data_IF_304786878839
#
_entry.id   IF_304786878839
#
_cell.length_a   1.000
_cell.length_b   1.000
_cell.length_c   1.000
_cell.angle_alpha   90.00
_cell.angle_beta   90.00
_cell.angle_gamma   90.00
#
_symmetry.space_group_name_H-M   'P 1'
#
loop_
_entity.id
_entity.type
_entity.pdbx_description
1 polymer ?
#
# COMPACT_ATOMS: atom_id res chain seq x y z
N UNK A 1 15.76 2.76 -22.17
CA UNK A 1 14.59 1.77 -22.24
C UNK A 1 13.84 2.12 -20.91
N UNK A 2 12.63 2.24 -21.09
CA UNK A 2 11.41 1.80 -19.84
C UNK A 2 10.68 0.60 -19.66
N UNK A 3 10.31 -0.09 -18.74
CA UNK A 3 9.81 -1.37 -18.21
C UNK A 3 9.16 -1.31 -17.43
N UNK A 4 7.98 -2.10 -17.59
CA UNK A 4 6.87 -2.41 -15.89
C UNK A 4 6.86 -3.51 -15.97
N UNK A 5 7.36 -4.09 -14.69
CA UNK A 5 7.31 -5.45 -13.96
C UNK A 5 6.44 -5.37 -13.16
N UNK A 6 6.16 -6.40 -12.36
CA UNK A 6 5.34 -7.45 -11.09
C UNK A 6 6.57 -7.03 -10.11
N UNK A 7 6.31 -6.39 -8.92
CA UNK A 7 7.10 -6.78 -7.58
C UNK A 7 7.21 -8.06 -7.19
N UNK A 8 8.43 -8.26 -6.86
CA UNK A 8 8.92 -9.29 -5.91
C UNK A 8 9.35 -9.04 -4.15
N UNK A 9 9.62 -9.94 -3.65
CA UNK A 9 9.81 -9.59 -2.31
C UNK A 9 10.74 -8.88 -1.80
N UNK A 10 11.75 -8.98 -2.86
CA UNK A 10 13.09 -7.78 -3.04
C UNK A 10 12.56 -6.69 -2.85
N UNK A 11 11.54 -6.40 -3.25
CA UNK A 11 11.78 -5.01 -3.43
C UNK A 11 10.77 -4.03 -2.10
N UNK A 12 10.56 -4.76 -1.04
CA UNK A 12 10.00 -3.98 0.04
C UNK A 12 10.58 -2.69 0.71
N UNK A 13 11.73 -2.86 -0.10
CA UNK A 13 12.66 -1.30 0.55
C UNK A 13 12.00 -0.24 -0.20
N UNK A 14 12.22 -0.48 -1.64
CA UNK A 14 11.60 0.26 -2.57
C UNK A 14 10.32 1.25 -2.53
N UNK A 15 8.92 -0.36 -1.87
CA UNK A 15 7.89 0.02 -1.81
C UNK A 15 7.73 1.10 -0.54
N UNK A 16 8.45 0.91 0.73
CA UNK A 16 8.76 1.44 1.92
C UNK A 16 8.33 3.13 1.41
N UNK A 17 9.39 2.79 0.58
CA UNK A 17 9.95 4.79 0.48
C UNK A 17 8.61 5.22 -0.24
N UNK A 18 8.54 4.67 -1.45
CA UNK A 18 7.40 5.00 -2.61
C UNK A 18 6.11 5.27 -2.36
N UNK A 19 5.73 4.03 -0.94
CA UNK A 19 4.34 4.11 -0.32
C UNK A 19 4.04 6.05 0.87
N UNK A 20 5.40 5.68 1.33
CA UNK A 20 6.01 7.16 1.95
C UNK A 20 5.70 8.62 1.14
N UNK A 21 5.85 8.13 0.37
CA UNK A 21 5.98 9.53 -0.60
C UNK A 21 4.12 9.53 -0.99
N UNK A 22 3.49 8.94 -1.82
CA UNK A 22 2.17 8.82 -1.91
C UNK A 22 1.44 8.91 -0.64
N UNK A 23 1.73 8.01 0.72
CA UNK A 23 1.00 8.33 1.11
C UNK A 23 1.92 8.84 2.82
N UNK A 24 1.82 9.99 2.93
CA UNK A 24 2.88 10.39 4.18
C UNK A 24 2.25 10.52 5.67
N UNK A 25 1.23 9.93 5.65
CA UNK A 25 0.13 10.05 6.81
C UNK A 25 0.65 8.70 7.53
N UNK A 26 1.15 7.81 7.16
CA UNK A 26 1.55 6.70 7.63
C UNK A 26 2.46 6.37 9.00
N UNK A 27 3.77 7.55 8.83
CA UNK A 27 4.37 8.17 10.10
C UNK A 27 3.66 8.43 11.77
N UNK A 28 2.10 8.90 11.62
CA UNK A 28 1.30 9.37 12.16
C UNK A 28 0.74 8.47 12.66
N UNK A 29 -0.19 7.14 11.91
CA UNK A 29 -0.46 5.78 12.23
C UNK A 29 0.12 5.05 12.87
N UNK A 30 1.59 5.10 12.56
CA UNK A 30 2.63 3.75 13.10
C UNK A 30 3.87 4.07 14.04
N UNK A 31 3.55 5.37 14.11
CA UNK A 31 5.18 6.09 14.17
C UNK A 31 6.64 5.64 14.35
N UNK A 32 7.16 4.94 15.14
CA UNK A 32 8.37 4.49 14.57
C UNK A 32 8.53 2.81 14.26
N UNK A 33 7.27 2.54 13.81
CA UNK A 33 6.98 0.90 13.40
C UNK A 33 6.55 1.46 12.02
N UNK A 34 6.40 2.01 11.75
CA UNK A 34 6.04 2.49 9.98
C UNK A 34 6.43 1.62 9.12
N UNK A 35 8.00 1.46 8.83
CA UNK A 35 8.96 0.78 7.97
C UNK A 35 8.40 -0.56 8.18
N UNK A 36 8.99 -0.94 9.20
CA UNK A 36 8.17 -2.71 9.77
C UNK A 36 6.55 -3.06 9.13
N UNK A 37 5.40 -2.17 8.93
CA UNK A 37 4.55 -2.26 9.29
C UNK A 37 4.07 -1.95 7.87
N UNK A 38 4.86 -1.29 7.26
CA UNK A 38 4.69 -1.20 5.37
C UNK A 38 5.41 -2.64 4.90
N UNK A 39 6.87 -3.04 5.45
CA UNK A 39 7.43 -4.19 4.99
C UNK A 39 6.92 -5.60 4.82
N UNK A 40 6.05 -5.79 6.35
CA UNK A 40 4.89 -6.60 6.60
C UNK A 40 3.94 -7.01 5.51
N UNK A 41 3.30 -5.68 5.59
CA UNK A 41 2.16 -5.89 4.40
C UNK A 41 2.62 -5.80 3.06
N UNK A 42 4.10 -5.07 2.76
CA UNK A 42 4.19 -5.72 1.56
C UNK A 42 4.46 -7.38 0.71
N UNK A 43 5.74 -8.06 1.97
CA UNK A 43 5.39 -9.42 2.17
C UNK A 43 4.75 -10.53 2.30
N UNK A 44 3.76 -10.06 3.11
CA UNK A 44 2.13 -10.46 3.47
C UNK A 44 1.16 -11.24 2.02
N UNK A 45 0.93 -12.28 1.76
CA UNK A 45 0.19 -12.51 0.67
C UNK A 45 -1.28 -12.28 1.09
N UNK A 46 -1.84 -11.70 0.19
CA UNK A 46 -3.56 -11.59 0.27
C UNK A 46 -4.12 -10.35 1.07
N UNK A 47 -3.35 -9.68 0.85
CA UNK A 47 -3.57 -8.22 1.61
C UNK A 47 -3.08 -7.11 0.47
N UNK A 48 -3.78 -5.90 0.10
CA UNK A 48 -4.11 -4.84 -0.58
C UNK A 48 -2.64 -4.06 -0.75
N UNK A 49 -1.90 -3.76 -0.11
CA UNK A 49 -0.58 -4.05 0.11
C UNK A 49 0.36 -4.63 -0.27
N UNK A 50 0.25 -6.34 -0.45
CA UNK A 50 1.18 -6.57 -0.74
C UNK A 50 1.77 -7.02 -2.78
N UNK A 51 3.13 -7.67 -2.19
CA UNK A 51 3.90 -7.23 -3.50
C UNK A 51 2.54 -7.73 -4.54
N UNK A 52 1.87 -8.89 -4.61
CA UNK A 52 1.41 -9.49 -5.56
C UNK A 52 0.30 -8.25 -6.72
N UNK A 53 0.09 -7.10 -5.84
CA UNK A 53 -0.82 -5.98 -6.68
C UNK A 53 0.43 -4.36 -6.42
N UNK A 54 1.54 -4.50 -6.49
CA UNK A 54 2.82 -3.80 -6.88
C UNK A 54 3.49 -3.89 -8.20
N UNK A 55 3.65 -3.00 -9.16
CA UNK A 55 4.13 -2.74 -9.99
C UNK A 55 5.44 -1.70 -9.98
N UNK A 56 6.49 -1.98 -10.53
CA UNK A 56 7.43 -0.78 -10.63
C UNK A 56 7.80 -0.57 -12.05
N UNK A 57 8.03 0.63 -12.32
CA UNK A 57 8.66 1.40 -13.30
C UNK A 57 9.79 1.43 -13.25
N UNK A 58 10.81 0.77 -14.49
CA UNK A 58 12.10 0.76 -14.30
C UNK A 58 12.46 1.70 -15.62
N UNK A 59 13.54 2.66 -15.51
CA UNK A 59 14.23 2.94 -16.83
C UNK A 59 15.78 2.81 -16.37
N UNK A 60 16.50 2.32 -17.64
CA UNK A 60 17.67 1.45 -18.02
C UNK A 60 17.89 1.07 -16.68
N UNK A 61 17.18 0.25 -16.06
CA UNK A 61 17.63 -0.66 -15.53
C UNK A 61 17.02 -0.29 -13.47
N UNK A 62 16.98 1.06 -13.84
CA UNK A 62 16.49 1.35 -12.54
C UNK A 62 14.96 1.54 -11.78
N UNK A 63 14.54 1.61 -10.87
CA UNK A 63 13.17 1.64 -9.88
C UNK A 63 13.20 3.09 -10.47
N UNK A 64 12.01 3.72 -11.04
CA UNK A 64 11.88 4.93 -11.27
C UNK A 64 10.51 5.83 -10.42
N UNK A 65 9.69 4.36 -10.08
CA UNK A 65 8.49 4.63 -9.65
C UNK A 65 7.63 3.06 -9.29
N UNK A 66 6.60 3.10 -8.56
CA UNK A 66 5.88 2.17 -8.75
C UNK A 66 4.26 2.70 -8.79
N UNK A 67 3.39 1.46 -9.22
CA UNK A 67 2.04 1.72 -8.82
C UNK A 67 1.67 0.40 -8.26
N UNK A 68 0.84 1.06 -7.25
CA UNK A 68 -0.26 -0.01 -6.61
C UNK A 68 -1.39 -0.11 -6.45
N UNK A 69 -1.79 -1.51 -7.24
CA UNK A 69 -3.74 -1.46 -7.67
C UNK A 69 -4.05 -2.89 -7.90
N UNK A 70 -5.42 -2.75 -7.70
CA UNK A 70 -6.22 -3.86 -7.64
C UNK A 70 -7.71 -3.79 -7.83
N UNK A 71 -8.05 -5.00 -8.55
CA UNK A 71 -9.47 -5.01 -9.47
C UNK A 71 -10.49 -4.85 -7.99
N UNK A 72 -11.36 -5.11 -8.30
CA UNK A 72 -12.96 -5.12 -7.37
C UNK A 72 -12.62 -6.57 -6.59
N UNK A 73 -12.27 -7.72 -7.13
CA UNK A 73 -12.53 -9.04 -6.59
C UNK A 73 -11.71 -8.95 -5.40
N UNK A 74 -10.23 -8.64 -5.44
CA UNK A 74 -9.20 -8.48 -4.64
C UNK A 74 -9.35 -7.79 -3.41
N UNK A 75 -10.01 -6.50 -3.96
CA UNK A 75 -10.84 -5.45 -3.02
C UNK A 75 -11.54 -6.60 -2.08
N UNK A 76 -12.66 -6.94 -2.45
CA UNK A 76 -13.37 -7.58 -1.70
C UNK A 76 -13.16 -8.78 -0.78
N UNK A 77 -11.64 -9.83 -1.62
CA UNK A 77 -11.83 -10.92 -0.77
C UNK A 77 -10.49 -10.59 -0.05
N UNK A 78 -9.72 -9.37 -0.29
CA UNK A 78 -8.41 -9.02 0.88
C UNK A 78 -8.86 -8.03 2.00
N UNK A 79 -9.73 -7.19 1.49
CA UNK A 79 -9.90 -6.00 2.61
C UNK A 79 -10.33 -6.24 3.95
N UNK A 80 -10.63 -7.49 4.53
CA UNK A 80 -10.93 -7.59 6.22
C UNK A 80 -9.56 -8.10 6.73
N UNK A 81 -8.76 -8.73 5.55
CA UNK A 81 -7.42 -9.24 5.68
C UNK A 81 -6.54 -7.95 6.02
N UNK A 82 -6.31 -7.04 5.05
CA UNK A 82 -5.23 -5.99 5.49
C UNK A 82 -5.95 -5.13 6.34
N UNK A 83 -7.39 -5.19 6.64
CA UNK A 83 -7.47 -4.53 8.05
C UNK A 83 -7.08 -4.85 9.22
N UNK A 84 -7.09 -6.16 9.43
CA UNK A 84 -6.74 -6.88 10.77
C UNK A 84 -5.34 -6.88 11.23
N UNK A 85 -4.49 -6.97 9.70
CA UNK A 85 -3.07 -6.77 9.69
C UNK A 85 -2.71 -5.78 9.99
N UNK A 86 -3.34 -4.53 9.35
CA UNK A 86 -3.33 -2.79 10.18
C UNK A 86 -3.53 -2.90 11.84
N UNK A 87 -4.56 -3.74 11.91
CA UNK A 87 -4.98 -3.49 13.32
C UNK A 87 -4.09 -3.67 14.32
N UNK A 88 -3.85 -5.34 14.12
CA UNK A 88 -3.04 -5.95 14.78
C UNK A 88 -1.46 -5.10 15.16
N UNK A 89 -0.77 -4.20 14.37
CA UNK A 89 0.38 -3.28 14.19
C UNK A 89 -0.07 -2.02 15.26
N UNK A 90 -1.44 -1.12 15.15
CA UNK A 90 -1.53 0.09 15.56
C UNK A 90 -1.97 -0.64 17.73
N UNK A 91 -2.45 -1.51 17.95
CA UNK A 91 -2.79 -2.29 19.04
C UNK A 91 -3.90 -0.78 19.26
N UNK A 92 -4.86 -1.42 20.38
CA UNK A 92 -5.77 -1.15 20.74
C UNK A 92 -6.11 0.49 21.58
N UNK A 93 -4.82 1.05 21.72
CA UNK A 93 -4.70 2.34 22.13
C UNK A 93 -5.13 3.80 21.21
N UNK A 94 -4.88 3.88 19.56
CA UNK A 94 -4.65 4.26 18.61
C UNK A 94 -6.36 4.37 17.94
N UNK A 95 -7.08 2.70 18.31
CA UNK A 95 -8.20 2.49 17.74
C UNK A 95 -9.63 3.68 17.56
N UNK A 96 -9.40 4.34 19.11
CA UNK A 96 -10.41 5.79 18.55
C UNK A 96 -10.12 6.74 17.63
N UNK A 97 -8.47 6.58 17.64
CA UNK A 97 -8.42 7.71 16.15
C UNK A 97 -8.56 7.07 14.94
N UNK A 98 -8.30 5.76 14.94
CA UNK A 98 -8.59 5.09 13.77
C UNK A 98 -10.24 5.06 13.25
N UNK A 99 -11.10 4.72 13.91
CA UNK A 99 -12.20 5.28 13.71
C UNK A 99 -13.01 6.35 13.19
N UNK A 100 -12.47 7.66 14.00
CA UNK A 100 -12.62 9.02 13.37
C UNK A 100 -12.06 8.84 11.95
N UNK A 101 -11.15 8.17 11.31
CA UNK A 101 -10.60 8.83 10.28
C UNK A 101 -11.47 7.39 9.05
N UNK A 102 -11.71 6.10 9.82
CA UNK A 102 -12.52 5.41 9.17
C UNK A 102 -13.69 5.97 8.64
N UNK A 103 -14.58 6.93 9.43
CA UNK A 103 -16.32 7.41 9.72
C UNK A 103 -16.13 8.91 7.91
N UNK A 104 -14.88 8.96 8.08
CA UNK A 104 -13.98 10.15 6.70
C UNK A 104 -14.66 9.51 5.82
N UNK A 105 -14.58 7.74 5.69
CA UNK A 105 -14.59 6.57 3.93
C UNK A 105 -15.30 6.60 3.95
N UNK A 106 -16.58 7.47 3.54
CA UNK A 106 -17.72 7.84 2.39
C UNK A 106 -16.96 7.92 1.20
N UNK A 107 -15.42 8.45 1.48
CA UNK A 107 -15.30 9.22 0.17
C UNK A 107 -13.72 8.36 -0.14
N UNK A 108 -13.35 7.23 0.61
CA UNK A 108 -12.03 6.57 0.07
C UNK A 108 -12.55 5.38 -0.33
N UNK A 109 -12.72 5.72 -1.59
CA UNK A 109 -12.61 4.37 -3.00
C UNK A 109 -13.63 3.53 -2.66
N UNK A 110 -14.53 3.90 -2.97
CA UNK A 110 -15.88 2.60 -3.60
C UNK A 110 -15.34 2.20 -4.62
N UNK A 111 -14.79 1.06 -5.07
CA UNK A 111 -14.37 0.02 -6.13
C UNK A 111 -15.75 -0.33 -6.21
N UNK A 112 -16.32 -0.37 -7.50
CA UNK A 112 -17.53 -0.82 -8.17
C UNK A 112 -16.83 -2.01 -8.32
N UNK A 113 -18.24 -2.77 -8.84
CA UNK A 113 -18.14 -4.39 -10.22
C UNK A 113 -17.48 -4.11 -10.69
N UNK A 114 -16.24 -4.36 -11.30
CA UNK A 114 -15.78 -4.44 -12.61
C UNK A 114 -14.76 -3.15 -12.36
N UNK A 115 -14.52 -2.64 -11.47
CA UNK A 115 -13.50 -1.37 -11.81
C UNK A 115 -12.14 -1.98 -11.32
N UNK A 116 -10.89 -1.35 -11.52
CA UNK A 116 -10.05 -1.63 -11.16
C UNK A 116 -9.34 -0.19 -10.57
N UNK A 117 -8.77 -0.25 -9.03
CA UNK A 117 -8.49 0.51 -8.38
C UNK A 117 -6.61 0.90 -8.40
N UNK A 118 -6.03 2.20 -8.75
CA UNK A 118 -5.11 2.59 -8.40
C UNK A 118 -4.75 3.41 -7.04
N UNK A 119 -4.08 2.43 -5.78
CA UNK A 119 -4.57 2.98 -4.97
C UNK A 119 -3.35 4.15 -4.59
N UNK A 120 -1.79 3.98 -5.36
CA UNK A 120 -0.89 5.01 -5.11
C UNK A 120 -0.38 5.04 -6.20
N UNK A 121 -0.09 6.08 -6.78
CA UNK A 121 1.42 6.08 -7.56
C UNK A 121 2.76 7.09 -7.34
N UNK A 122 3.55 6.59 -7.15
CA UNK A 122 4.63 7.33 -6.58
C UNK A 122 5.84 7.38 -7.54
N UNK A 123 6.66 8.37 -7.38
CA UNK A 123 8.27 8.57 -8.41
C UNK A 123 9.00 8.64 -7.68
N UNK A 124 10.14 8.44 -7.27
CA UNK A 124 11.23 8.61 -6.70
C UNK A 124 11.82 10.15 -6.87
N UNK A 125 11.55 11.49 -6.26
CA UNK A 125 12.14 12.63 -6.05
C UNK A 125 13.47 12.65 -7.15
N UNK A 126 13.86 12.59 -8.09
CA UNK A 126 14.70 12.94 -8.47
C UNK A 126 15.87 11.83 -9.27
N UNK A 127 16.06 11.05 -9.82
CA UNK A 127 17.30 10.49 -10.84
C UNK A 127 18.13 11.85 -10.97
#
# INVERSE_FOLDING_TARGET
>A
MITIRKATLDDYKDFCELILVSAPYFPILFGNKTKTVLQNLFRYHSNLFSFEHVYFAEVDGKKAGMILGYDWQNKKRENLRTGFLLFKEIGFGILVKFLSLIKFKETVGKVRDGEYYISNIAIYPLI
#
